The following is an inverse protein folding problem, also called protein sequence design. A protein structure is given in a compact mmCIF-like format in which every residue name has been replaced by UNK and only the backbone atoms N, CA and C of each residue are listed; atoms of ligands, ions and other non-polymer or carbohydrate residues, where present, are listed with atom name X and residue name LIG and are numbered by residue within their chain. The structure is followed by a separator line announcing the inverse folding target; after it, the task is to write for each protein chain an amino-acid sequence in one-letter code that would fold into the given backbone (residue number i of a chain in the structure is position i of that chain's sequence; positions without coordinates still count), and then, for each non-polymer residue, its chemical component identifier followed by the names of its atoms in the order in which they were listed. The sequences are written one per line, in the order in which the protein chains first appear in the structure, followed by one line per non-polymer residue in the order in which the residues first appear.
data_IF_341653799210
#
_entry.id   IF_341653799210
#
_cell.length_a   1.000
_cell.length_b   1.000
_cell.length_c   1.000
_cell.angle_alpha   90.00
_cell.angle_beta   90.00
_cell.angle_gamma   90.00
#
_symmetry.space_group_name_H-M   'P 1'
#
loop_
_entity.id
_entity.type
_entity.pdbx_description
1 polymer ?
#
# COMPACT_ATOMS: atom_id res chain seq x y z
N UNK A 1 12.26 12.10 -17.61
CA UNK A 1 11.22 12.43 -17.60
C UNK A 1 11.25 14.29 -17.11
N UNK A 2 10.24 15.06 -17.28
CA UNK A 2 9.72 15.98 -16.90
C UNK A 2 9.38 16.58 -15.91
N UNK A 3 9.76 17.47 -15.00
CA UNK A 3 9.97 17.25 -13.34
C UNK A 3 8.42 18.32 -13.71
N UNK A 4 7.32 17.33 -13.02
CA UNK A 4 6.01 18.05 -12.31
C UNK A 4 6.07 19.43 -11.99
N UNK A 5 5.10 20.37 -12.56
CA UNK A 5 5.35 21.39 -11.59
C UNK A 5 4.79 21.75 -9.88
N UNK A 6 4.75 21.94 -9.01
CA UNK A 6 4.66 22.03 -7.78
C UNK A 6 2.75 21.93 -8.23
N UNK A 7 2.23 23.00 -9.03
CA UNK A 7 0.50 23.15 -8.98
C UNK A 7 0.13 21.72 -10.07
N UNK A 8 1.05 20.98 -10.89
CA UNK A 8 0.66 19.55 -11.54
C UNK A 8 0.85 18.49 -9.89
N UNK A 9 1.49 18.37 -9.32
CA UNK A 9 1.69 17.52 -8.45
C UNK A 9 0.41 17.38 -7.53
N UNK A 10 0.65 19.23 -6.94
CA UNK A 10 -0.84 19.03 -6.00
C UNK A 10 -2.08 18.86 -6.79
N UNK A 11 -2.58 18.81 -8.38
CA UNK A 11 -3.73 18.43 -9.27
C UNK A 11 -3.53 17.32 -9.13
N UNK A 12 -2.64 16.80 -9.24
CA UNK A 12 -2.38 15.21 -9.14
C UNK A 12 -3.16 14.19 -8.05
N UNK A 13 -2.09 14.94 -7.17
CA UNK A 13 -2.51 14.01 -5.43
C UNK A 13 -4.44 14.55 -5.53
N UNK A 14 -4.67 15.64 -5.40
CA UNK A 14 -6.26 15.98 -5.48
C UNK A 14 -7.02 14.68 -6.30
N UNK A 15 -6.75 14.96 -7.13
CA UNK A 15 -7.16 13.66 -8.66
C UNK A 15 -7.50 12.50 -8.22
N UNK A 16 -6.38 11.93 -7.99
CA UNK A 16 -5.76 10.66 -7.74
C UNK A 16 -6.28 10.16 -6.44
N UNK A 17 -6.25 10.86 -5.87
CA UNK A 17 -6.62 9.89 -3.98
C UNK A 17 -7.88 9.62 -4.00
N UNK A 18 -9.06 10.08 -4.16
CA UNK A 18 -10.44 9.61 -4.17
C UNK A 18 -10.50 8.53 -5.04
N UNK A 19 -9.82 8.64 -5.93
CA UNK A 19 -9.87 7.59 -7.57
C UNK A 19 -9.09 5.87 -6.74
N UNK A 20 -7.92 6.64 -5.80
CA UNK A 20 -7.76 5.44 -5.33
C UNK A 20 -8.03 4.58 -3.98
N UNK A 21 -8.73 5.74 -3.27
CA UNK A 21 -9.55 5.06 -2.43
C UNK A 21 -11.31 4.34 -2.65
N UNK A 22 -11.46 4.82 -3.64
CA UNK A 22 -12.15 3.65 -4.57
C UNK A 22 -12.00 2.84 -5.22
N UNK A 23 -10.73 2.42 -5.86
CA UNK A 23 -10.06 1.75 -6.67
C UNK A 23 -9.95 0.54 -5.58
N UNK A 24 -8.92 0.98 -3.93
CA UNK A 24 -9.12 -0.28 -2.78
C UNK A 24 -10.25 -1.19 -3.00
N UNK A 25 -11.47 0.16 -2.21
CA UNK A 25 -12.80 -0.31 -1.88
C UNK A 25 -13.37 -1.34 -2.74
N UNK A 26 -13.02 -1.18 -3.87
CA UNK A 26 -13.42 -2.10 -5.30
C UNK A 26 -12.87 -3.22 -5.06
N UNK A 27 -11.76 -3.39 -5.01
CA UNK A 27 -10.77 -4.62 -5.04
C UNK A 27 -11.13 -5.49 -3.62
N UNK A 28 -11.39 -4.44 -2.64
CA UNK A 28 -11.93 -5.16 -1.37
C UNK A 28 -13.46 -5.75 -1.80
N UNK A 29 -14.29 -5.47 -2.53
CA UNK A 29 -15.27 -6.34 -2.79
C UNK A 29 -14.85 -6.68 -3.88
N UNK A 30 -14.33 -7.51 -4.67
CA UNK A 30 -13.99 -8.39 -5.50
C UNK A 30 -13.64 -9.61 -4.37
N UNK A 31 -13.56 -9.57 -3.58
CA UNK A 31 -13.27 -10.88 -2.37
C UNK A 31 -12.15 -11.63 -2.47
N UNK A 32 -10.83 -10.90 -3.69
CA UNK A 32 -9.75 -11.53 -4.27
C UNK A 32 -9.03 -12.27 -3.09
N UNK A 33 -8.87 -11.48 -1.72
CA UNK A 33 -8.18 -11.55 -0.59
C UNK A 33 -9.03 -13.59 -0.39
N UNK A 34 -10.05 -13.12 -0.04
CA UNK A 34 -10.84 -14.21 0.60
C UNK A 34 -10.83 -15.47 -0.48
N UNK A 35 -11.14 -15.52 -2.09
CA UNK A 35 -11.20 -16.29 -2.14
C UNK A 35 -9.90 -17.09 -3.17
N UNK A 36 -8.87 -16.02 -2.81
CA UNK A 36 -7.27 -16.75 -3.43
C UNK A 36 -6.05 -16.60 -2.55
N UNK A 37 -6.04 -15.56 -1.86
CA UNK A 37 -5.60 -15.46 -0.70
C UNK A 37 -5.31 -16.34 1.04
N UNK A 38 -6.39 -15.95 1.08
CA UNK A 38 -7.15 -16.70 2.77
C UNK A 38 -7.18 -18.31 2.55
N UNK A 39 -7.43 -18.82 0.98
CA UNK A 39 -7.18 -20.27 1.07
C UNK A 39 -6.26 -20.99 1.62
N UNK A 40 -4.81 -20.47 1.01
CA UNK A 40 -4.09 -20.20 1.33
C UNK A 40 -2.90 -20.37 3.06
N UNK A 41 -3.66 -18.94 3.30
CA UNK A 41 -3.38 -18.71 4.71
C UNK A 41 -4.05 -19.16 5.83
N UNK A 42 -5.10 -19.83 5.47
CA UNK A 42 -5.76 -20.51 6.52
C UNK A 42 -5.22 -22.03 6.63
N UNK A 43 -4.92 -22.27 5.56
CA UNK A 43 -3.64 -23.87 6.41
C UNK A 43 -2.59 -23.36 7.24
N UNK A 44 -1.97 -22.37 7.70
CA UNK A 44 -1.24 -22.22 8.53
C UNK A 44 -1.50 -20.93 9.58
N UNK A 45 -2.37 -20.47 9.40
CA UNK A 45 -3.51 -19.23 10.44
C UNK A 45 -4.87 -19.60 10.27
N UNK A 46 -5.30 -18.83 11.87
CA UNK A 46 -6.90 -18.37 11.62
C UNK A 46 -7.21 -17.00 11.31
N UNK A 47 -7.82 -17.07 10.30
CA UNK A 47 -8.51 -15.69 9.84
C UNK A 47 -8.33 -14.51 10.68
N UNK A 48 -8.91 -14.64 11.71
CA UNK A 48 -8.64 -13.63 12.74
C UNK A 48 -7.42 -13.23 13.10
N UNK A 49 -6.33 -14.11 13.31
CA UNK A 49 -4.71 -13.74 13.39
C UNK A 49 -3.99 -13.05 12.08
N UNK A 50 -4.67 -13.37 10.39
CA UNK A 50 -4.34 -12.85 9.50
C UNK A 50 -3.73 -11.47 9.50
N UNK A 51 -4.71 -10.44 10.16
CA UNK A 51 -4.16 -9.12 10.04
C UNK A 51 -2.59 -8.77 10.76
N UNK A 52 -2.69 -9.51 11.89
CA UNK A 52 -1.19 -9.70 12.46
C UNK A 52 -0.17 -10.47 12.18
N UNK A 53 -0.49 -11.64 11.05
CA UNK A 53 0.62 -12.49 10.06
C UNK A 53 1.12 -10.90 9.67
N UNK A 54 0.04 -10.19 8.65
CA UNK A 54 0.61 -9.19 7.95
C UNK A 54 1.29 -8.29 8.38
N UNK A 55 1.34 -7.86 10.02
CA UNK A 55 2.22 -6.94 10.55
C UNK A 55 3.51 -7.78 10.51
N UNK A 56 3.84 -9.02 10.62
CA UNK A 56 4.90 -9.53 10.88
C UNK A 56 5.61 -9.31 9.48
N UNK A 57 5.08 -10.09 8.40
CA UNK A 57 5.66 -9.66 7.02
C UNK A 57 5.99 -8.48 6.58
N UNK A 58 5.17 -7.55 7.06
CA UNK A 58 5.88 -6.43 6.45
C UNK A 58 7.15 -6.00 7.75
N UNK A 59 7.11 -6.18 8.58
CA UNK A 59 7.70 -6.29 9.57
C UNK A 59 9.57 -6.81 8.91
N UNK A 60 9.04 -8.48 8.66
CA UNK A 60 10.44 -8.89 7.78
C UNK A 60 10.83 -7.80 6.60
N UNK A 61 9.68 -7.46 5.57
CA UNK A 61 9.95 -6.94 4.47
C UNK A 61 10.62 -5.43 4.62
N UNK A 62 10.33 -4.44 5.50
CA UNK A 62 10.93 -3.29 6.04
C UNK A 62 12.16 -3.42 7.03
N UNK A 63 12.35 -4.05 7.58
CA UNK A 63 13.25 -3.99 9.24
C UNK A 63 14.29 -4.61 8.64
N UNK A 64 14.39 -5.81 7.89
CA UNK A 64 14.72 -6.99 7.66
C UNK A 64 15.49 -6.79 6.14
N UNK A 65 14.56 -7.23 5.13
CA UNK A 65 14.75 -7.44 3.67
C UNK A 65 15.16 -6.04 3.13
N UNK A 66 14.60 -4.87 3.22
CA UNK A 66 14.88 -3.66 2.54
C UNK A 66 15.58 -2.64 3.10
N UNK A 67 15.79 -3.36 4.46
CA UNK A 67 17.06 -3.00 5.51
C UNK A 67 18.14 -3.41 4.76
N UNK A 68 18.52 -4.61 4.30
CA UNK A 68 19.70 -5.28 3.74
C UNK A 68 20.14 -4.73 2.54
N UNK A 69 18.96 -4.47 2.11
CA UNK A 69 19.31 -4.07 0.55
C UNK A 69 19.87 -2.70 0.13
N UNK A 70 19.02 -1.34 1.66
CA UNK A 70 19.73 -0.19 1.60
C UNK A 70 21.18 -0.41 1.77
N UNK A 71 21.69 -0.84 2.90
CA UNK A 71 23.05 -1.13 3.09
C UNK A 71 23.96 -2.07 2.41
N UNK A 72 23.44 -3.07 0.91
CA UNK A 72 24.22 -3.59 0.08
C UNK A 72 24.37 -2.43 -0.72
N UNK A 73 23.27 -1.76 -1.17
CA UNK A 73 23.64 -0.58 -2.07
C UNK A 73 24.69 0.67 -1.40
N UNK A 74 24.79 1.17 -0.23
CA UNK A 74 25.51 1.48 0.52
C UNK A 74 27.14 1.10 0.14
N UNK A 75 27.26 -0.24 -0.06
CA UNK A 75 28.60 -0.54 -0.26
C UNK A 75 28.95 -0.81 -1.09
N UNK A 76 28.51 -0.97 -2.22
CA UNK A 76 28.46 -1.24 -3.28
C UNK A 76 28.44 0.35 -4.44
N UNK A 77 27.72 1.50 -3.73
CA UNK A 77 28.23 3.06 -4.00
C UNK A 77 29.23 3.46 -4.25
N UNK A 78 30.33 3.28 -3.49
CA UNK A 78 31.52 3.68 -3.37
C UNK A 78 32.70 3.36 -3.82
N UNK A 79 33.80 3.78 -4.12
CA UNK A 79 34.62 3.46 -4.09
C UNK A 79 36.05 2.64 -3.29
N UNK A 80 35.87 3.25 -1.98
CA UNK A 80 36.23 2.91 -0.53
C UNK A 80 35.48 1.93 -0.34
N UNK A 81 34.22 1.30 -0.46
CA UNK A 81 33.24 0.71 0.61
C UNK A 81 32.63 1.09 1.13
N UNK A 82 31.59 0.30 2.42
CA UNK A 82 30.87 0.69 3.46
C UNK A 82 31.67 1.13 4.71
N UNK A 83 31.47 2.68 4.53
CA UNK A 83 31.66 3.43 5.48
C UNK A 83 30.31 3.81 6.80
N UNK A 84 30.56 3.06 8.08
CA UNK A 84 29.73 3.05 8.56
C UNK A 84 30.33 4.31 10.27
N UNK A 85 30.75 5.73 9.79
CA UNK A 85 31.22 6.73 10.78
C UNK A 85 30.00 7.57 10.70
N UNK A 86 29.83 7.35 9.25
CA UNK A 86 28.03 8.49 8.98
C UNK A 86 27.53 7.88 8.52
N UNK A 87 26.73 6.61 8.53
CA UNK A 87 25.81 6.18 7.79
C UNK A 87 24.61 6.89 6.45
N UNK A 88 23.97 7.94 7.79
CA UNK A 88 23.03 8.48 7.02
C UNK A 88 23.26 9.73 5.73
N UNK A 89 24.36 10.36 6.44
CA UNK A 89 25.13 11.08 5.21
C UNK A 89 25.69 10.36 4.17
N UNK A 90 26.41 9.56 3.65
CA UNK A 90 26.32 8.39 2.47
C UNK A 90 25.24 8.01 1.99
N UNK A 91 24.09 6.96 2.78
CA UNK A 91 22.63 7.36 1.79
C UNK A 91 22.43 8.30 1.73
N UNK A 92 22.30 10.21 1.80
CA UNK A 92 21.93 10.81 1.05
C UNK A 92 22.63 11.36 -0.18
N UNK A 93 24.25 10.43 -0.28
CA UNK A 93 24.87 11.07 -1.71
C UNK A 93 25.02 9.87 -2.57
N UNK A 94 24.42 8.78 -2.12
CA UNK A 94 23.81 7.87 -3.85
C UNK A 94 22.87 8.25 -4.21
N UNK A 95 23.20 7.89 -6.00
CA UNK A 95 22.64 8.23 -6.99
C UNK A 95 22.19 7.30 -7.63
N UNK A 96 20.96 7.28 -8.63
CA UNK A 96 20.78 6.27 -9.47
C UNK A 96 20.02 5.18 -9.09
N UNK A 97 20.02 4.29 -9.41
CA UNK A 97 19.35 2.82 -8.81
C UNK A 97 19.80 2.37 -7.44
N UNK A 98 20.97 3.23 -7.27
CA UNK A 98 21.48 2.79 -5.72
C UNK A 98 21.18 3.74 -4.40
N UNK A 99 20.72 4.80 -5.12
CA UNK A 99 19.61 5.77 -4.64
C UNK A 99 18.63 5.79 -3.96
N UNK A 100 18.21 5.21 -5.40
CA UNK A 100 16.33 4.56 -5.35
C UNK A 100 16.46 3.07 -4.02
N UNK A 101 17.36 2.81 -4.09
CA UNK A 101 16.84 1.33 -3.22
C UNK A 101 16.93 1.93 -1.75
N UNK A 102 18.35 2.91 -1.69
CA UNK A 102 18.26 3.22 -0.02
C UNK A 102 16.36 4.30 0.07
N UNK A 103 16.31 4.88 -0.90
CA UNK A 103 14.73 5.99 -0.50
C UNK A 103 13.49 4.64 -0.70
N UNK A 104 13.78 4.11 -1.45
CA UNK A 104 12.55 2.77 -1.28
C UNK A 104 12.72 2.36 0.20
N UNK A 105 13.98 2.02 0.74
CA UNK A 105 13.69 1.43 2.31
C UNK A 105 13.14 2.89 3.47
N UNK A 106 13.64 3.76 3.10
CA UNK A 106 13.29 5.07 3.79
C UNK A 106 11.77 4.97 3.78
N UNK A 107 11.45 5.22 2.57
CA UNK A 107 9.70 5.49 2.37
C UNK A 107 8.55 3.86 3.19
N UNK A 108 9.79 2.60 3.29
CA UNK A 108 9.17 1.39 3.91
C UNK A 108 9.23 1.73 5.37
N UNK A 109 10.08 2.63 5.55
CA UNK A 109 10.21 2.57 7.11
C UNK A 109 9.26 3.72 7.93
N UNK A 110 8.61 4.86 7.08
CA UNK A 110 8.08 5.95 7.35
C UNK A 110 6.33 4.93 7.20
N UNK A 111 6.18 4.76 6.75
CA UNK A 111 4.29 3.60 6.40
C UNK A 111 4.41 2.68 6.83
N UNK A 112 5.48 1.64 6.98
CA UNK A 112 4.66 0.54 8.35
C UNK A 112 4.55 0.43 9.61
N UNK A 113 5.12 1.68 10.36
CA UNK A 113 4.60 1.71 11.43
C UNK A 113 3.29 2.51 12.03
N UNK A 114 2.85 2.99 10.96
CA UNK A 114 1.36 3.09 10.68
C UNK A 114 0.59 2.29 10.32
N UNK A 115 0.82 1.68 9.32
CA UNK A 115 -0.03 0.23 9.51
C UNK A 115 0.06 -0.68 10.46
N UNK A 116 1.14 -1.06 11.15
CA UNK A 116 0.89 -1.12 12.10
C UNK A 116 -0.07 -1.24 13.36
N UNK A 117 -0.44 0.46 13.70
CA UNK A 117 -0.88 1.34 14.23
C UNK A 117 -2.38 0.55 13.83
N UNK A 118 -2.47 1.06 12.75
CA UNK A 118 -3.92 1.11 11.88
C UNK A 118 -4.41 -0.78 12.09
N UNK A 119 -3.62 -1.57 12.21
CA UNK A 119 -3.84 -2.88 11.89
C UNK A 119 -4.45 -3.44 13.64
N UNK A 120 -3.71 -2.57 14.66
CA UNK A 120 -3.63 -3.16 15.96
C UNK A 120 -5.01 -2.45 16.71
N UNK A 121 -5.06 -0.83 15.79
CA UNK A 121 -6.31 -0.10 16.59
C UNK A 121 -7.94 -0.34 15.95
N UNK A 122 -7.47 -0.81 14.48
CA UNK A 122 -8.75 -1.30 14.39
C UNK A 122 -9.47 -3.17 14.92
N UNK A 123 -8.25 -3.69 15.36
CA UNK A 123 -8.73 -4.89 16.09
C UNK A 123 -9.16 -4.56 17.33
N UNK A 124 -8.47 -3.74 18.28
CA UNK A 124 -9.09 -2.89 19.57
C UNK A 124 -10.44 -2.21 19.33
N UNK A 125 -10.86 -1.86 18.69
CA UNK A 125 -12.28 -1.29 18.28
C UNK A 125 -12.84 -2.21 17.56
N UNK A 126 -12.59 -3.80 17.38
CA UNK A 126 -13.58 -4.63 16.84
C UNK A 126 -14.11 -4.62 15.23
N UNK A 127 -13.21 -3.85 14.54
CA UNK A 127 -13.48 -3.93 13.23
C UNK A 127 -14.08 -4.95 12.72
N UNK A 128 -14.96 -5.29 11.72
CA UNK A 128 -15.45 -6.76 11.30
C UNK A 128 -13.91 -7.19 10.22
N UNK A 129 -13.97 -9.02 10.68
CA UNK A 129 -12.69 -9.32 10.55
C UNK A 129 -13.05 -9.09 8.64
N UNK A 130 -13.77 -9.15 7.78
CA UNK A 130 -14.06 -9.47 6.53
C UNK A 130 -12.98 -8.09 6.32
N UNK A 131 -13.26 -7.02 6.55
CA UNK A 131 -12.59 -5.75 6.36
C UNK A 131 -11.14 -5.53 6.84
N UNK A 132 -10.82 -5.78 7.85
CA UNK A 132 -9.65 -6.23 8.72
C UNK A 132 -8.45 -6.90 7.99
N UNK A 133 -8.81 -7.66 7.42
CA UNK A 133 -8.27 -8.96 6.71
C UNK A 133 -7.98 -8.83 5.66
N UNK A 134 -9.21 -8.28 4.64
CA UNK A 134 -8.62 -7.57 3.36
C UNK A 134 -7.98 -6.27 3.05
N UNK A 135 -8.58 -5.44 3.67
CA UNK A 135 -7.03 -4.21 3.57
C UNK A 135 -5.84 -4.25 4.17
N UNK A 136 -5.84 -5.78 4.94
CA UNK A 136 -4.43 -5.84 5.14
C UNK A 136 -3.35 -6.54 4.45
N UNK A 137 -4.12 -7.30 4.06
CA UNK A 137 -3.61 -8.14 2.53
C UNK A 137 -2.99 -7.08 1.17
N UNK A 138 -4.09 -6.77 0.84
CA UNK A 138 -4.18 -5.83 -0.22
C UNK A 138 -2.74 -4.72 0.41
N UNK A 139 -3.19 -4.06 1.34
CA UNK A 139 -2.09 -3.10 1.78
C UNK A 139 -0.53 -3.57 1.56
N UNK A 140 -0.40 -4.82 2.90
CA UNK A 140 0.74 -5.58 2.11
C UNK A 140 1.48 -6.47 0.67
N UNK A 141 0.44 -6.70 -0.37
CA UNK A 141 0.84 -6.98 -1.18
C UNK A 141 1.16 -5.25 -2.53
N UNK A 142 0.15 -4.67 -1.87
CA UNK A 142 1.03 -3.36 -2.19
C UNK A 142 2.42 -3.00 -2.02
N UNK A 143 2.48 -2.49 -0.92
CA UNK A 143 3.82 -2.09 -0.55
C UNK A 143 5.16 -3.44 -1.08
N UNK A 144 4.71 -4.38 -1.02
CA UNK A 144 6.12 -5.45 -1.94
C UNK A 144 5.83 -4.67 -3.12
N UNK A 145 4.94 -4.75 -4.04
CA UNK A 145 4.92 -3.75 -5.15
C UNK A 145 5.52 -2.87 -5.53
N UNK A 146 4.97 -1.53 -4.41
CA UNK A 146 5.56 -0.60 -4.74
C UNK A 146 7.09 -0.41 -4.27
N UNK A 147 7.65 -1.14 -3.32
CA UNK A 147 8.88 -1.17 -3.36
C UNK A 147 9.77 -1.63 -4.81
N UNK A 148 9.39 -2.88 -5.25
CA UNK A 148 9.80 -3.40 -6.33
C UNK A 148 9.78 -2.26 -7.38
N UNK A 149 8.29 -1.54 -8.14
CA UNK A 149 8.62 -0.52 -8.57
C UNK A 149 9.54 1.01 -8.10
N UNK A 150 9.77 0.70 -7.35
CA UNK A 150 10.64 2.36 -6.66
C UNK A 150 12.22 2.07 -7.35
N UNK A 151 12.57 0.40 -7.51
CA UNK A 151 13.86 0.11 -7.51
C UNK A 151 13.88 0.26 -9.03
N UNK A 152 12.79 -0.48 -9.62
CA UNK A 152 12.94 -0.43 -11.22
C UNK A 152 12.98 1.09 -11.74
N UNK A 153 12.31 2.36 -11.44
CA UNK A 153 11.89 3.37 -11.52
C UNK A 153 10.69 3.89 -12.26
N UNK A 154 9.77 3.00 -11.84
CA UNK A 154 8.39 3.03 -12.58
C UNK A 154 7.65 3.98 -11.72
N UNK A 155 8.27 5.33 -12.03
CA UNK A 155 7.44 6.36 -11.74
C UNK A 155 5.76 6.98 -11.29
N UNK A 156 5.28 6.53 -12.18
CA UNK A 156 3.44 7.05 -12.05
C UNK A 156 3.38 5.87 -11.30
N UNK A 157 3.41 4.07 -12.04
CA UNK A 157 2.91 3.23 -11.18
C UNK A 157 3.06 3.07 -9.77
N UNK A 158 4.29 3.47 -9.59
CA UNK A 158 4.59 3.51 -8.33
C UNK A 158 4.21 4.75 -7.24
N UNK A 159 3.78 5.65 -7.70
CA UNK A 159 2.94 7.00 -6.81
C UNK A 159 1.27 6.41 -6.84
N UNK A 160 0.90 6.00 -7.70
CA UNK A 160 -0.56 4.98 -7.87
C UNK A 160 -0.36 4.03 -6.69
N UNK A 161 0.20 3.23 -6.64
CA UNK A 161 0.20 1.95 -5.90
C UNK A 161 0.62 2.55 -3.99
N UNK A 162 1.20 3.66 -4.24
CA UNK A 162 1.95 4.37 -2.98
C UNK A 162 0.61 4.94 -2.43
N UNK A 163 -0.63 5.49 -2.87
CA UNK A 163 -1.42 6.19 -2.78
C UNK A 163 -2.37 5.28 -2.57
N UNK A 164 -2.70 4.41 -3.31
CA UNK A 164 -4.10 3.12 -2.81
C UNK A 164 -3.22 2.32 -1.26
N UNK A 165 -1.91 2.23 -1.16
CA UNK A 165 -1.25 1.36 -0.08
C UNK A 165 -1.55 1.83 1.11
N UNK A 166 -1.45 3.78 1.25
CA UNK A 166 -2.02 5.03 2.22
C UNK A 166 -3.54 4.31 1.84
N UNK A 167 -3.89 4.57 1.56
CA UNK A 167 -5.75 4.17 1.46
C UNK A 167 -6.22 3.21 2.01
N UNK A 168 -5.37 2.05 2.07
CA UNK A 168 -5.98 1.02 2.72
C UNK A 168 -5.76 1.03 4.37
N UNK A 169 -4.24 2.09 4.51
CA UNK A 169 -4.64 2.34 5.86
C UNK A 169 -5.37 3.40 6.79
N UNK A 170 -6.12 4.14 5.48
CA UNK A 170 -7.17 5.17 5.77
C UNK A 170 -7.89 4.70 6.12
N UNK A 171 -8.56 3.43 5.36
CA UNK A 171 -9.90 2.54 5.54
C UNK A 171 -9.64 1.66 6.82
N UNK A 172 -8.94 1.07 7.45
CA UNK A 172 -8.80 1.01 8.52
C UNK A 172 -8.95 1.85 9.49
N UNK A 173 -8.39 2.53 9.02
CA UNK A 173 -8.58 4.00 10.42
C UNK A 173 -10.12 4.17 10.81
N UNK A 174 -9.99 4.46 9.19
CA UNK A 174 -12.19 5.06 9.09
C UNK A 174 -13.01 3.91 9.74
N UNK A 175 -13.00 2.85 9.56
CA UNK A 175 -13.61 1.75 10.43
C UNK A 175 -13.68 1.54 12.12
N UNK A 176 -12.32 2.35 11.89
CA UNK A 176 -11.66 2.15 13.45
C UNK A 176 -12.53 3.53 14.27
N UNK A 177 -12.00 4.79 13.76
CA UNK A 177 -12.34 5.70 14.49
C UNK A 177 -13.83 6.47 14.46
N UNK A 178 -14.17 5.80 13.18
CA UNK A 178 -15.25 6.91 12.95
C UNK A 178 -16.75 6.25 13.05
N UNK A 179 -17.50 6.61 14.06
CA UNK A 179 -18.79 5.53 14.38
C UNK A 179 -19.87 5.59 13.43
N UNK A 180 -20.18 4.00 13.10
CA UNK A 180 -20.97 3.78 12.48
C UNK A 180 -20.13 3.52 11.41
N UNK A 181 -19.11 3.93 10.48
CA UNK A 181 -18.70 4.00 9.54
C UNK A 181 -18.98 2.55 8.47
N UNK A 182 -19.40 1.74 8.89
CA UNK A 182 -19.81 0.66 8.02
C UNK A 182 -21.42 0.89 7.59
N UNK A 183 -22.11 1.40 7.65
CA UNK A 183 -23.16 2.09 7.21
C UNK A 183 -22.62 2.53 6.05
N UNK A 184 -21.83 4.06 6.75
CA UNK A 184 -21.62 4.69 5.03
C UNK A 184 -21.05 4.36 3.73
N UNK A 185 -19.86 2.91 4.34
CA UNK A 185 -19.24 2.39 3.48
C UNK A 185 -20.06 1.52 2.84
N UNK A 186 -21.09 1.04 2.65
CA UNK A 186 -22.25 0.38 2.02
C UNK A 186 -22.61 1.59 0.62
N UNK A 187 -22.32 3.01 0.79
CA UNK A 187 -23.12 4.02 0.44
C UNK A 187 -21.50 3.94 -0.84
N UNK A 188 -20.20 3.73 -0.68
CA UNK A 188 -18.77 3.90 -1.58
C UNK A 188 -19.08 2.50 -2.28
N UNK A 189 -19.37 1.44 -1.62
CA UNK A 189 -19.76 0.04 -2.45
C UNK A 189 -20.99 0.37 -3.44
N UNK A 190 -21.83 1.15 -2.96
CA UNK A 190 -22.91 1.53 -3.91
C UNK A 190 -22.31 2.27 -5.23
N UNK A 191 -21.52 3.12 -4.74
CA UNK A 191 -20.99 3.93 -5.97
C UNK A 191 -20.23 3.24 -7.00
N UNK A 192 -19.22 2.40 -5.99
CA UNK A 192 -17.89 1.30 -7.16
C UNK A 192 -19.26 0.42 -8.19
N UNK A 193 -19.88 -0.03 -7.10
CA UNK A 193 -20.85 -0.96 -7.83
C UNK A 193 -21.82 -0.21 -9.32
N UNK A 194 -22.02 0.82 -8.76
CA UNK A 194 -22.73 1.80 -10.30
C UNK A 194 -22.08 1.73 -11.19
N UNK A 195 -20.42 2.37 -10.78
CA UNK A 195 -19.06 2.63 -12.13
C UNK A 195 -19.26 1.51 -12.33
N UNK A 196 -18.90 0.44 -12.20
CA UNK A 196 -18.75 -1.15 -12.52
C UNK A 196 -19.90 -1.51 -13.41
N UNK A 197 -21.25 -0.94 -13.07
CA UNK A 197 -22.61 -0.90 -14.34
C UNK A 197 -22.73 -0.06 -15.27
N UNK A 198 -21.95 0.73 -15.44
CA UNK A 198 -21.72 2.02 -16.39
C UNK A 198 -20.41 1.19 -17.42
N UNK A 199 -19.29 0.65 -17.13
CA UNK A 199 -18.49 0.19 -17.50
C UNK A 199 -18.60 -1.36 -18.40
N UNK A 200 -19.60 -2.23 -17.69
CA UNK A 200 -20.37 -3.30 -18.69
C UNK A 200 -20.88 -2.71 -19.57
N UNK A 201 -20.26 -3.12 -21.05
CA UNK A 201 -20.92 -2.86 -22.44
C UNK A 201 -22.58 -2.79 -22.85
N UNK A 202 -23.38 -3.96 -21.95
CA UNK A 202 -24.42 -4.08 -22.11
C UNK A 202 -25.07 -3.01 -21.74
N UNK A 203 -24.87 -2.05 -20.92
CA UNK A 203 -24.91 -0.47 -20.40
C UNK A 203 -25.31 0.51 -21.64
N UNK A 204 -24.52 0.11 -23.07
CA UNK A 204 -24.39 1.08 -23.97
C UNK A 204 -25.28 0.38 -25.49
N UNK A 205 -25.98 -0.09 -25.08
CA UNK A 205 -26.75 -0.79 -26.17
C UNK A 205 -28.10 0.15 -26.05
N UNK A 206 -28.21 1.31 -26.91
CA UNK A 206 -28.98 2.14 -27.15
C UNK A 206 -29.82 1.25 -28.11
N UNK A 207 -30.95 0.95 -27.99
CA UNK A 207 -31.27 0.07 -29.59
C UNK A 207 -31.94 1.53 -30.24
N UNK A 208 -31.46 1.36 -31.60
CA UNK A 208 -31.91 1.58 -32.60
C UNK A 208 -32.84 1.45 -33.27
#
# INVERSE_FOLDING_TARGET
MTKLSPKDVTLALILFSPVCFLATAAIQQLQLVEDFVLPILHYFFLRKDVPFVMIGVMFVWTYVITASLSVLAQSAGLKDGYDNNEPRLYKSMLKGALGRVAAAHQVALENSPVFFTAVIVATLNKVPSTYRTSFSVIYTILRIFHTILYILDFDYARAIIHIMALSCIGWLFAFALIPQFESNYSTVIEVVTLLRSVSDESAWNFEK
#
